data_IF_367331731452
#
_entry.id   IF_367331731452
#
_cell.length_a   1.000
_cell.length_b   1.000
_cell.length_c   1.000
_cell.angle_alpha   90.00
_cell.angle_beta   90.00
_cell.angle_gamma   90.00
#
_symmetry.space_group_name_H-M   'P 1'
#
loop_
_entity.id
_entity.type
_entity.pdbx_description
1 polymer ?
#
# COMPACT_ATOMS: atom_id res chain seq x y z
N UNK A 1 17.29 5.54 11.29
CA UNK A 1 18.70 4.48 10.59
C UNK A 1 19.55 3.58 11.30
N UNK A 2 19.64 3.50 12.26
CA UNK A 2 19.86 2.29 13.51
C UNK A 2 19.53 1.01 12.94
N UNK A 3 17.97 1.10 13.15
CA UNK A 3 17.06 -0.26 12.70
C UNK A 3 17.37 -0.68 11.13
N UNK A 4 17.73 -0.08 10.26
CA UNK A 4 17.98 -0.33 9.26
C UNK A 4 19.43 -1.43 8.79
N UNK A 5 20.26 -0.33 9.41
CA UNK A 5 21.76 -1.01 9.41
C UNK A 5 21.93 -2.45 10.18
N UNK A 6 21.36 -1.97 11.62
CA UNK A 6 20.90 -3.10 12.37
C UNK A 6 20.31 -4.52 11.85
N UNK A 7 19.21 -4.61 10.81
CA UNK A 7 18.42 -5.14 9.89
C UNK A 7 19.81 -6.11 8.87
N UNK A 8 20.25 -5.26 8.30
CA UNK A 8 21.46 -5.65 7.20
C UNK A 8 22.83 -6.53 7.86
N UNK A 9 23.18 -5.63 8.79
CA UNK A 9 23.99 -6.67 9.56
C UNK A 9 23.57 -8.05 10.21
N UNK A 10 22.15 -8.45 10.87
CA UNK A 10 21.75 -9.66 11.17
C UNK A 10 21.61 -10.34 9.85
N UNK A 11 21.14 -9.86 8.33
CA UNK A 11 21.13 -10.60 7.04
C UNK A 11 23.28 -11.47 7.11
N UNK A 12 23.57 -10.55 7.15
CA UNK A 12 25.10 -10.29 6.93
C UNK A 12 25.56 -11.54 8.08
N UNK A 13 25.07 -11.51 8.82
CA UNK A 13 25.49 -12.28 9.84
C UNK A 13 24.75 -14.10 9.91
N UNK A 14 23.44 -13.98 9.84
CA UNK A 14 22.62 -14.76 8.56
C UNK A 14 23.29 -15.88 7.92
N UNK A 15 23.58 -15.29 6.51
CA UNK A 15 24.66 -15.60 5.60
C UNK A 15 25.83 -16.71 5.90
N UNK A 16 26.33 -15.71 6.64
CA UNK A 16 27.94 -16.28 7.32
C UNK A 16 27.41 -17.58 8.36
N UNK A 17 26.17 -17.69 9.00
CA UNK A 17 26.06 -18.75 10.11
C UNK A 17 25.40 -19.31 9.18
N UNK A 18 24.62 -19.68 7.85
CA UNK A 18 24.60 -20.73 6.97
C UNK A 18 25.78 -21.09 6.20
N UNK A 19 26.51 -19.90 5.50
CA UNK A 19 28.01 -21.04 5.63
C UNK A 19 28.58 -21.57 6.69
N UNK A 20 28.83 -21.47 7.30
CA UNK A 20 29.45 -22.13 8.58
C UNK A 20 28.65 -23.32 8.76
N UNK A 21 27.43 -23.54 8.87
CA UNK A 21 26.79 -24.61 9.31
C UNK A 21 26.66 -25.57 8.34
N UNK A 22 26.76 -25.25 7.23
CA UNK A 22 26.90 -26.32 5.64
C UNK A 22 28.27 -26.25 5.54
N UNK A 23 29.49 -25.92 6.10
CA UNK A 23 30.80 -26.22 5.90
C UNK A 23 31.07 -27.44 6.92
N UNK A 24 30.32 -27.22 8.25
CA UNK A 24 30.44 -27.86 9.25
C UNK A 24 29.84 -29.56 9.41
N UNK A 25 28.79 -29.32 8.34
CA UNK A 25 28.04 -30.50 8.00
C UNK A 25 28.86 -31.62 6.87
N UNK A 26 29.64 -30.50 6.09
CA UNK A 26 30.72 -31.20 5.19
C UNK A 26 31.62 -31.58 5.66
N UNK A 27 32.18 -30.74 6.65
CA UNK A 27 33.71 -31.56 7.27
C UNK A 27 33.13 -32.76 8.60
N UNK A 28 31.87 -33.14 8.92
CA UNK A 28 31.13 -34.04 9.46
C UNK A 28 31.02 -35.02 8.73
N UNK A 29 30.70 -34.92 7.54
CA UNK A 29 30.17 -35.93 6.69
C UNK A 29 31.51 -36.65 5.66
N UNK A 30 32.60 -35.65 6.01
CA UNK A 30 33.67 -36.42 5.08
C UNK A 30 34.12 -37.54 6.13
N UNK A 31 34.04 -37.35 7.45
CA UNK A 31 34.50 -38.03 8.71
C UNK A 31 33.97 -39.08 9.04
N UNK A 32 32.52 -39.24 8.70
CA UNK A 32 31.59 -40.18 8.97
C UNK A 32 31.33 -41.11 7.29
N UNK A 33 32.00 -41.10 5.94
CA UNK A 33 32.34 -41.64 5.14
C UNK A 33 31.35 -41.08 3.70
N UNK A 34 30.97 -39.58 3.45
CA UNK A 34 30.43 -38.83 2.85
C UNK A 34 28.97 -38.38 3.11
N UNK A 35 28.93 -37.68 2.39
CA UNK A 35 27.81 -36.79 2.47
C UNK A 35 26.63 -37.45 2.73
N UNK A 36 25.94 -38.85 1.38
CA UNK A 36 25.21 -39.61 2.00
C UNK A 36 24.86 -40.32 3.51
N UNK A 37 25.68 -39.54 4.25
CA UNK A 37 25.64 -40.58 5.91
C UNK A 37 25.35 -39.39 6.72
N UNK A 38 24.98 -38.12 5.61
CA UNK A 38 23.95 -37.12 6.66
C UNK A 38 22.52 -37.42 6.44
N UNK A 39 21.78 -37.05 7.66
CA UNK A 39 20.06 -37.52 7.51
C UNK A 39 19.70 -36.50 6.37
N UNK A 40 20.27 -35.31 6.37
CA UNK A 40 19.92 -34.38 5.56
C UNK A 40 20.62 -33.24 4.44
N UNK A 41 20.21 -32.91 3.66
CA UNK A 41 21.22 -32.34 2.49
C UNK A 41 22.16 -31.02 3.31
N UNK A 42 22.81 -30.73 3.16
CA UNK A 42 24.17 -29.65 4.03
C UNK A 42 23.18 -27.95 4.03
N UNK A 43 22.62 -28.00 2.99
CA UNK A 43 21.71 -26.82 3.13
C UNK A 43 20.91 -26.53 3.71
N UNK A 44 19.95 -28.07 4.48
CA UNK A 44 19.29 -27.51 5.78
C UNK A 44 20.15 -27.47 6.75
N UNK A 45 21.59 -28.14 7.33
CA UNK A 45 21.94 -27.42 8.10
C UNK A 45 22.77 -25.96 8.00
N UNK A 46 22.90 -25.27 7.38
CA UNK A 46 23.39 -23.97 6.92
C UNK A 46 21.77 -23.43 7.41
N UNK A 47 20.73 -23.32 6.75
CA UNK A 47 19.62 -22.92 7.39
C UNK A 47 19.11 -22.83 8.58
N UNK A 48 19.59 -24.71 9.16
CA UNK A 48 19.04 -24.52 10.67
C UNK A 48 19.75 -23.24 11.07
N UNK A 49 21.12 -23.21 11.14
CA UNK A 49 22.26 -22.46 11.53
C UNK A 49 22.03 -21.13 11.21
N UNK A 50 21.18 -20.14 10.23
CA UNK A 50 20.81 -19.08 10.08
C UNK A 50 19.64 -18.84 10.83
N UNK A 51 18.62 -19.61 10.73
CA UNK A 51 17.47 -19.76 12.00
C UNK A 51 17.94 -19.38 13.38
N UNK A 52 18.83 -20.24 13.93
CA UNK A 52 19.42 -19.68 15.45
C UNK A 52 20.15 -18.79 15.25
N UNK A 53 21.06 -18.07 14.41
CA UNK A 53 21.24 -16.72 14.65
C UNK A 53 20.47 -15.91 14.18
N UNK A 54 19.50 -15.88 13.43
CA UNK A 54 18.36 -14.68 13.28
C UNK A 54 17.22 -14.91 14.13
N UNK A 55 16.22 -16.06 14.05
CA UNK A 55 15.06 -16.00 14.88
C UNK A 55 14.88 -14.99 16.18
N UNK A 56 16.39 -15.40 17.44
CA UNK A 56 16.21 -14.91 18.61
C UNK A 56 16.74 -13.51 18.66
N UNK A 57 17.61 -13.28 17.39
CA UNK A 57 18.48 -11.45 17.53
C UNK A 57 16.79 -10.66 17.04
N UNK A 58 16.00 -11.13 15.79
CA UNK A 58 14.40 -10.63 15.22
C UNK A 58 13.79 -10.70 15.89
N UNK A 59 13.65 -11.43 17.03
CA UNK A 59 12.30 -11.39 18.24
C UNK A 59 12.74 -10.17 19.42
N UNK A 60 14.40 -10.03 19.63
CA UNK A 60 14.77 -8.85 20.37
C UNK A 60 14.26 -7.87 19.70
N UNK A 61 14.60 -7.56 18.38
CA UNK A 61 14.62 -6.27 17.84
C UNK A 61 12.96 -6.27 17.67
N UNK A 62 11.77 -6.84 17.09
CA UNK A 62 10.66 -6.37 17.11
C UNK A 62 10.19 -6.21 18.34
N UNK A 63 10.55 -7.20 19.79
CA UNK A 63 10.44 -6.85 20.67
C UNK A 63 10.50 -5.41 20.92
N UNK A 64 11.17 -5.13 21.04
CA UNK A 64 12.07 -3.80 20.96
C UNK A 64 11.45 -2.86 20.70
N UNK A 65 11.07 -2.56 19.20
CA UNK A 65 10.24 -1.31 18.49
C UNK A 65 8.70 -1.55 18.57
N UNK A 66 8.18 -2.80 19.31
CA UNK A 66 6.76 -2.76 19.75
C UNK A 66 6.61 -1.89 21.12
N UNK A 67 7.76 -2.01 21.88
CA UNK A 67 7.53 -1.14 23.46
C UNK A 67 8.75 -0.26 23.98
N UNK A 68 9.70 0.08 22.76
CA UNK A 68 10.22 1.59 22.70
C UNK A 68 9.87 2.89 22.99
N UNK A 69 8.60 3.52 21.86
CA UNK A 69 7.92 4.09 22.53
C UNK A 69 7.23 4.38 24.04
N UNK A 70 6.71 2.98 24.43
CA UNK A 70 6.21 2.97 25.26
C UNK A 70 6.80 3.43 26.99
N UNK A 71 8.16 2.52 26.70
CA UNK A 71 9.23 2.16 28.20
C UNK A 71 9.76 3.76 28.13
N UNK A 72 10.19 4.21 26.77
CA UNK A 72 10.72 5.69 27.01
C UNK A 72 10.02 6.76 27.31
N UNK A 73 9.11 6.90 27.13
CA UNK A 73 8.63 8.06 27.01
C UNK A 73 7.41 8.30 28.73
N UNK A 74 7.61 6.24 29.16
CA UNK A 74 7.08 6.45 30.74
C UNK A 74 8.43 7.03 31.18
N UNK A 75 9.21 6.18 30.68
CA UNK A 75 10.93 7.28 31.98
C UNK A 75 10.68 8.74 31.68
N UNK A 76 10.29 9.45 30.65
CA UNK A 76 10.61 10.53 30.70
C UNK A 76 9.48 11.37 31.57
N UNK A 77 8.37 11.05 31.22
CA UNK A 77 7.17 11.27 31.85
C UNK A 77 7.14 11.55 33.88
N UNK A 78 8.38 10.24 34.02
CA UNK A 78 8.55 9.97 35.49
C UNK A 78 9.85 11.30 36.08
N UNK A 79 10.68 11.77 34.79
CA UNK A 79 10.79 13.13 35.57
C UNK A 79 10.21 14.72 35.34
N UNK A 80 9.52 14.65 34.61
CA UNK A 80 8.69 15.92 34.69
C UNK A 80 8.58 16.35 36.03
N UNK A 81 8.41 17.65 35.90
CA UNK A 81 7.90 18.11 36.90
C UNK A 81 6.41 17.67 37.75
N UNK A 82 6.21 17.90 39.36
CA UNK A 82 4.69 16.93 39.83
C UNK A 82 3.51 18.00 38.88
N UNK A 83 3.80 19.45 38.54
CA UNK A 83 2.75 20.40 37.95
C UNK A 83 2.52 19.54 36.79
N UNK A 84 3.45 19.22 35.78
CA UNK A 84 3.02 19.17 34.38
C UNK A 84 2.53 17.42 34.47
N UNK A 85 2.66 16.74 35.44
CA UNK A 85 2.13 15.06 35.88
C UNK A 85 0.81 15.46 36.15
N UNK A 86 0.48 16.41 36.99
CA UNK A 86 -0.83 16.09 37.14
C UNK A 86 -2.18 16.96 36.36
N UNK A 87 -1.69 17.31 35.16
CA UNK A 87 -2.53 17.80 34.08
C UNK A 87 -3.49 16.63 33.12
N UNK A 88 -4.40 17.64 32.99
CA UNK A 88 -5.33 16.05 31.92
C UNK A 88 -4.40 15.11 31.21
N UNK A 89 -5.15 14.34 30.57
CA UNK A 89 -4.69 13.47 29.88
C UNK A 89 -4.30 13.69 28.78
N UNK A 90 -5.04 14.78 28.06
CA UNK A 90 -5.17 15.04 26.66
C UNK A 90 -3.97 16.71 26.64
N UNK A 91 -3.89 17.25 28.22
CA UNK A 91 -3.00 18.33 27.77
C UNK A 91 -1.67 17.65 28.54
N UNK A 92 -1.54 16.58 28.71
CA UNK A 92 -0.26 15.64 29.54
C UNK A 92 0.36 15.36 27.35
N UNK A 93 -0.61 14.80 27.33
CA UNK A 93 -0.49 14.10 25.38
C UNK A 93 -0.11 15.01 24.83
N UNK A 94 -0.50 16.76 24.76
CA UNK A 94 0.12 17.75 23.90
C UNK A 94 1.71 17.86 24.34
N UNK A 95 1.85 18.09 25.63
CA UNK A 95 3.42 18.17 26.04
C UNK A 95 4.53 17.09 25.77
N UNK A 96 3.80 15.89 26.10
CA UNK A 96 4.64 14.78 24.98
C UNK A 96 4.93 14.76 24.09
N UNK A 97 4.07 15.44 23.20
CA UNK A 97 4.44 15.49 21.70
C UNK A 97 5.48 16.70 21.20
N UNK A 98 5.00 17.71 21.79
CA UNK A 98 6.07 18.85 21.78
C UNK A 98 7.30 18.68 22.10
N UNK A 99 7.76 17.35 23.06
CA UNK A 99 8.74 17.13 23.83
C UNK A 99 9.43 16.17 22.53
N UNK A 100 8.62 15.31 21.90
CA UNK A 100 9.07 14.59 20.82
C UNK A 100 9.37 15.29 19.74
N UNK A 101 8.80 16.04 19.28
CA UNK A 101 8.33 17.37 18.19
C UNK A 101 10.16 17.52 18.17
N UNK A 102 10.40 18.29 19.36
CA UNK A 102 11.84 19.05 19.70
C UNK A 102 12.89 18.38 19.63
N UNK A 103 12.57 16.74 20.35
CA UNK A 103 13.73 15.86 20.20
C UNK A 103 14.57 15.39 18.45
N UNK A 104 13.17 15.58 18.10
CA UNK A 104 13.69 15.37 16.10
C UNK A 104 13.79 16.84 15.30
N UNK A 105 13.67 17.94 16.48
CA UNK A 105 14.06 19.40 15.17
C UNK A 105 12.60 19.78 14.71
N UNK A 106 11.37 19.01 15.03
CA UNK A 106 10.41 19.75 14.45
C UNK A 106 9.69 20.72 15.27
N UNK A 107 8.82 21.52 14.57
CA UNK A 107 7.75 22.60 15.07
C UNK A 107 7.22 22.05 16.01
N UNK A 108 7.41 22.94 17.40
CA UNK A 108 6.64 22.78 18.41
C UNK A 108 4.87 23.77 18.76
N UNK A 109 4.38 23.27 19.31
CA UNK A 109 2.82 24.14 19.41
C UNK A 109 2.94 25.10 20.32
N UNK A 110 4.43 25.45 21.66
CA UNK A 110 4.38 26.52 22.26
C UNK A 110 5.93 26.41 22.73
N UNK A 111 6.09 28.00 23.54
CA UNK A 111 7.17 28.00 23.56
C UNK A 111 8.33 27.44 24.51
N UNK A 112 9.41 27.12 23.97
CA UNK A 112 10.32 26.21 24.80
C UNK A 112 10.57 26.49 26.27
N UNK A 113 10.07 26.14 27.21
CA UNK A 113 10.80 25.75 28.52
C UNK A 113 12.00 25.63 28.52
N UNK A 114 13.03 25.92 29.73
CA UNK A 114 14.37 25.32 29.74
C UNK A 114 13.76 23.62 30.37
N UNK A 115 12.36 23.38 31.16
CA UNK A 115 12.51 21.94 31.46
C UNK A 115 11.37 20.83 30.33
N UNK A 116 11.11 21.57 29.38
CA UNK A 116 10.57 20.98 27.75
C UNK A 116 12.06 20.63 27.11
N UNK A 117 12.89 21.52 27.11
CA UNK A 117 14.37 21.12 26.24
C UNK A 117 14.72 20.31 27.12
N UNK A 118 15.09 20.58 28.52
CA UNK A 118 16.09 19.29 29.16
C UNK A 118 15.44 17.57 29.14
N UNK A 119 13.83 17.45 29.00
CA UNK A 119 12.73 16.75 28.92
C UNK A 119 13.57 15.99 27.32
N UNK A 120 13.13 17.09 26.35
CA UNK A 120 13.42 16.17 25.10
C UNK A 120 15.12 15.92 24.80
N UNK A 121 15.90 16.54 25.50
CA UNK A 121 17.54 15.97 25.57
C UNK A 121 17.61 14.84 26.31
N UNK A 122 16.95 14.40 27.72
CA UNK A 122 16.50 13.75 27.73
C UNK A 122 16.11 12.15 26.96
N UNK A 123 14.76 12.58 26.90
CA UNK A 123 14.12 11.82 25.67
C UNK A 123 14.90 11.23 24.18
N UNK A 124 16.07 11.89 24.03
CA UNK A 124 17.18 12.15 22.87
C UNK A 124 18.19 11.10 23.45
N UNK A 125 18.47 11.45 24.76
CA UNK A 125 19.50 10.23 25.26
C UNK A 125 19.44 8.92 25.54
N UNK A 126 17.84 8.84 25.78
CA UNK A 126 17.47 7.46 26.13
C UNK A 126 17.15 6.78 24.99
N UNK A 127 16.71 7.40 24.11
CA UNK A 127 16.40 7.12 22.24
C UNK A 127 17.97 6.33 21.92
N UNK A 128 18.65 6.96 21.82
CA UNK A 128 20.24 6.72 21.92
C UNK A 128 20.85 5.76 22.68
N UNK A 129 20.51 5.33 23.72
CA UNK A 129 21.00 4.52 24.89
C UNK A 129 20.03 2.83 24.49
N UNK A 130 19.01 3.21 24.82
CA UNK A 130 17.73 2.20 23.91
C UNK A 130 18.67 1.26 22.54
N UNK A 131 19.06 2.63 21.57
CA UNK A 131 19.06 1.82 20.08
C UNK A 131 20.53 1.00 20.55
N UNK A 132 21.60 1.93 21.04
CA UNK A 132 22.94 1.38 21.42
C UNK A 132 22.73 0.24 21.77
N UNK A 133 22.04 -0.53 22.99
CA UNK A 133 21.76 -1.19 23.75
C UNK A 133 20.80 -2.04 22.81
N UNK A 134 19.97 -1.86 22.06
CA UNK A 134 19.50 -3.10 21.10
C UNK A 134 20.39 -3.54 20.28
N UNK A 135 21.39 -2.90 19.52
CA UNK A 135 22.36 -3.36 18.59
C UNK A 135 22.81 -4.45 19.40
N UNK A 136 23.62 -4.21 20.81
CA UNK A 136 24.42 -4.96 21.26
C UNK A 136 23.95 -6.50 21.92
N UNK A 137 22.35 -6.21 21.98
CA UNK A 137 21.99 -7.13 22.57
C UNK A 137 21.60 -7.91 21.74
N UNK A 138 21.39 -7.62 20.11
CA UNK A 138 20.63 -8.49 19.04
C UNK A 138 22.07 -8.88 18.20
N UNK A 139 22.91 -8.37 18.65
CA UNK A 139 24.40 -8.95 17.87
C UNK A 139 24.95 -9.82 18.83
N UNK A 140 24.84 -10.03 20.10
CA UNK A 140 25.19 -10.44 20.90
C UNK A 140 24.03 -12.37 21.66
N UNK A 141 23.07 -11.78 21.12
CA UNK A 141 22.09 -13.35 21.10
C UNK A 141 22.14 -13.80 19.22
N UNK A 142 22.65 -12.92 18.47
CA UNK A 142 23.09 -13.48 16.94
C UNK A 142 24.15 -14.50 16.92
N UNK A 143 25.18 -14.14 17.78
CA UNK A 143 26.40 -14.85 17.64
C UNK A 143 26.12 -16.27 18.36
N UNK A 144 25.68 -16.08 19.42
CA UNK A 144 25.25 -17.06 20.73
C UNK A 144 24.35 -17.71 19.97
N UNK A 145 23.56 -17.33 18.81
CA UNK A 145 22.99 -18.23 17.89
C UNK A 145 23.97 -19.66 16.84
N UNK A 146 24.45 -18.23 16.51
CA UNK A 146 25.69 -19.09 15.72
C UNK A 146 26.09 -19.78 16.44
N UNK A 147 26.79 -19.72 17.84
CA UNK A 147 27.72 -20.73 18.00
C UNK A 147 26.70 -22.01 18.75
N UNK A 148 25.63 -21.57 19.00
CA UNK A 148 24.45 -22.99 19.72
C UNK A 148 23.94 -24.11 18.06
N UNK A 149 23.80 -22.87 17.32
CA UNK A 149 23.65 -23.87 15.82
C UNK A 149 24.88 -24.53 15.73
N UNK A 150 25.36 -23.74 15.48
CA UNK A 150 26.92 -24.75 14.81
C UNK A 150 27.40 -25.70 16.01
N UNK A 151 27.42 -25.60 17.22
CA UNK A 151 27.65 -26.85 18.13
C UNK A 151 26.86 -27.73 18.12
N UNK A 152 25.57 -27.80 17.94
CA UNK A 152 24.10 -28.96 17.99
C UNK A 152 24.40 -29.41 16.10
N UNK A 153 25.25 -29.05 15.44
CA UNK A 153 24.94 -29.95 14.17
C UNK A 153 25.56 -31.31 14.43
N UNK A 154 25.12 -32.08 14.25
CA UNK A 154 25.65 -33.65 14.16
C UNK A 154 24.90 -34.33 13.02
N UNK A 155 25.41 -35.88 12.24
CA UNK A 155 25.30 -36.28 11.04
C UNK A 155 24.21 -36.91 10.94
N UNK A 156 23.44 -37.29 12.49
CA UNK A 156 22.13 -38.05 12.84
C UNK A 156 21.26 -36.58 12.93
N UNK A 157 21.16 -35.51 12.91
CA UNK A 157 20.23 -34.71 13.06
C UNK A 157 19.34 -34.22 12.21
N UNK A 158 18.02 -34.43 12.30
CA UNK A 158 16.89 -34.51 11.61
C UNK A 158 16.90 -32.43 10.68
N UNK A 159 17.77 -31.98 10.05
CA UNK A 159 17.85 -30.33 10.22
C UNK A 159 16.65 -29.90 9.10
N UNK A 160 16.72 -31.00 8.12
CA UNK A 160 15.23 -30.48 7.46
C UNK A 160 13.88 -30.56 8.16
N UNK A 161 13.80 -31.50 8.67
CA UNK A 161 12.23 -31.18 10.07
C UNK A 161 12.27 -30.32 10.58
N UNK A 162 13.52 -29.85 11.43
CA UNK A 162 13.57 -28.89 11.90
C UNK A 162 13.78 -27.32 11.36
N UNK A 163 14.03 -26.92 10.41
CA UNK A 163 13.71 -25.88 9.12
C UNK A 163 11.99 -25.90 8.76
N UNK A 164 11.43 -26.99 8.40
CA UNK A 164 10.26 -27.14 8.25
C UNK A 164 9.16 -26.62 9.36
N UNK A 165 9.64 -27.32 10.40
CA UNK A 165 8.66 -26.83 11.33
C UNK A 165 9.04 -25.67 11.75
N UNK A 166 9.82 -24.67 11.96
CA UNK A 166 9.91 -23.12 11.97
C UNK A 166 9.46 -22.32 10.79
N UNK A 167 9.78 -22.91 9.54
CA UNK A 167 8.84 -21.94 8.21
C UNK A 167 7.50 -22.20 8.47
N UNK A 168 6.58 -23.76 8.71
CA UNK A 168 5.55 -24.08 9.30
C UNK A 168 4.63 -23.32 10.09
N UNK A 169 5.75 -22.88 11.42
CA UNK A 169 5.14 -22.35 12.10
C UNK A 169 4.75 -20.52 12.08
N UNK A 170 5.70 -20.33 11.23
CA UNK A 170 6.04 -18.89 10.69
C UNK A 170 4.72 -18.50 9.42
N UNK A 171 4.42 -19.45 8.93
CA UNK A 171 3.27 -19.61 7.76
C UNK A 171 1.52 -19.76 8.77
N UNK A 172 1.45 -20.65 9.60
CA UNK A 172 0.75 -20.68 10.40
C UNK A 172 0.50 -19.29 11.68
N UNK A 173 1.49 -18.98 11.93
CA UNK A 173 1.13 -17.31 12.50
C UNK A 173 0.97 -16.35 11.65
N UNK A 174 1.50 -16.54 10.61
CA UNK A 174 1.29 -15.03 9.74
C UNK A 174 -0.17 -15.25 8.85
N UNK A 175 -0.92 -16.34 9.18
CA UNK A 175 -2.23 -17.21 8.31
C UNK A 175 -3.59 -17.02 9.59
N UNK A 176 -3.22 -17.21 11.09
CA UNK A 176 -3.55 -16.85 11.83
C UNK A 176 -3.56 -15.03 12.30
N UNK A 177 -2.63 -14.91 12.09
CA UNK A 177 -2.89 -13.05 12.09
C UNK A 177 -3.68 -12.22 11.27
N UNK A 178 -3.27 -12.69 10.24
CA UNK A 178 -4.04 -12.48 8.71
C UNK A 178 -5.63 -12.13 9.13
N UNK A 179 -6.05 -14.10 9.26
CA UNK A 179 -7.39 -14.27 9.53
C UNK A 179 -7.87 -12.93 10.60
N UNK A 180 -7.34 -12.90 11.87
CA UNK A 180 -7.71 -12.46 13.25
C UNK A 180 -7.67 -10.59 12.61
N UNK A 181 -7.09 -10.00 11.95
CA UNK A 181 -6.65 -9.00 11.21
C UNK A 181 -8.23 -8.77 10.58
N UNK A 182 -8.43 -9.54 9.42
CA UNK A 182 -9.78 -9.85 8.69
C UNK A 182 -10.95 -9.46 9.76
N UNK A 183 -10.99 -10.23 10.45
CA UNK A 183 -12.39 -10.34 11.58
C UNK A 183 -12.33 -8.75 12.63
N UNK A 184 -10.87 -8.67 13.16
CA UNK A 184 -11.00 -7.01 13.46
C UNK A 184 -11.10 -6.00 12.87
N UNK A 185 -11.09 -5.69 11.49
CA UNK A 185 -11.55 -5.19 9.95
C UNK A 185 -13.00 -5.36 10.41
N UNK A 186 -13.71 -6.50 10.00
CA UNK A 186 -14.73 -6.48 9.67
C UNK A 186 -16.04 -6.26 10.96
N UNK A 187 -15.36 -6.37 12.33
CA UNK A 187 -15.65 -6.31 13.71
C UNK A 187 -15.45 -4.59 13.54
N UNK A 188 -14.59 -3.99 13.40
CA UNK A 188 -14.49 -2.33 13.80
C UNK A 188 -14.98 -1.77 12.68
N UNK A 189 -15.66 -2.03 11.23
CA UNK A 189 -16.15 -1.52 10.30
C UNK A 189 -17.92 -1.65 10.88
N UNK A 190 -18.35 -2.90 11.56
CA UNK A 190 -19.64 -3.35 11.58
C UNK A 190 -20.06 -2.26 13.16
N UNK A 191 -19.06 -2.25 14.18
CA UNK A 191 -19.18 -1.40 15.34
C UNK A 191 -19.55 -0.07 15.22
N UNK A 192 -18.88 0.42 13.93
CA UNK A 192 -18.83 2.02 13.78
C UNK A 192 -19.71 2.18 12.82
N UNK A 193 -19.91 1.30 11.95
CA UNK A 193 -21.60 1.20 11.30
C UNK A 193 -22.79 1.51 12.01
N UNK A 194 -23.23 0.59 13.29
CA UNK A 194 -23.86 0.23 13.91
C UNK A 194 -23.97 1.78 14.59
N UNK A 195 -23.10 2.08 15.41
CA UNK A 195 -22.69 3.47 16.04
C UNK A 195 -23.42 4.33 14.99
N UNK A 196 -22.91 4.41 13.56
CA UNK A 196 -23.45 5.50 12.89
C UNK A 196 -25.13 5.05 12.62
N UNK A 197 -25.73 4.46 12.33
CA UNK A 197 -26.98 4.35 12.01
C UNK A 197 -27.58 4.44 13.51
N UNK A 198 -26.79 4.46 14.34
CA UNK A 198 -27.88 4.72 16.07
C UNK A 198 -27.92 6.47 15.95
N UNK A 199 -27.31 7.21 15.16
CA UNK A 199 -27.09 8.85 14.93
C UNK A 199 -27.97 9.21 14.33
N UNK A 200 -27.60 8.15 12.45
CA UNK A 200 -28.29 8.46 11.36
C UNK A 200 -29.06 7.39 11.31
N UNK A 201 -30.87 7.63 10.94
CA UNK A 201 -31.51 6.78 10.29
C UNK A 201 -31.17 6.20 9.19
N UNK A 202 -31.59 5.13 9.02
CA UNK A 202 -30.86 4.47 7.26
C UNK A 202 -31.60 4.33 6.43
N UNK A 203 -32.98 5.14 7.02
CA UNK A 203 -34.06 6.00 5.81
C UNK A 203 -33.49 7.23 5.60
N UNK A 204 -33.03 7.80 6.10
CA UNK A 204 -32.15 9.51 5.70
C UNK A 204 -31.12 9.15 5.35
N UNK A 205 -30.09 7.94 5.33
CA UNK A 205 -28.76 7.90 4.77
C UNK A 205 -29.09 7.61 3.11
N UNK A 206 -29.99 6.26 3.09
CA UNK A 206 -30.16 6.06 1.98
C UNK A 206 -31.40 6.70 1.02
N UNK A 207 -31.87 7.66 1.52
CA UNK A 207 -32.68 8.40 0.70
C UNK A 207 -32.97 9.84 0.92
N UNK A 208 -31.41 10.22 1.77
CA UNK A 208 -31.24 11.65 1.89
C UNK A 208 -30.75 12.35 0.81
N UNK A 209 -31.23 13.58 0.35
CA UNK A 209 -30.70 14.15 -1.49
C UNK A 209 -29.39 15.03 -0.52
N UNK A 210 -29.22 15.39 0.37
CA UNK A 210 -27.86 16.13 0.24
C UNK A 210 -26.70 15.07 1.73
N UNK A 211 -25.38 15.40 0.72
CA UNK A 211 -24.37 15.32 1.09
C UNK A 211 -23.27 16.90 1.92
N UNK A 212 -23.70 16.37 3.08
CA UNK A 212 -22.48 17.34 3.95
C UNK A 212 -22.55 16.97 5.15
N UNK A 213 -21.06 16.18 5.46
CA UNK A 213 -20.43 15.51 6.77
C UNK A 213 -20.16 16.22 7.17
N UNK A 214 -19.71 17.32 6.84
CA UNK A 214 -18.75 18.36 7.32
C UNK A 214 -19.37 19.49 8.90
N UNK A 215 -19.14 18.61 10.11
CA UNK A 215 -20.21 19.24 11.29
C UNK A 215 -19.33 20.54 11.64
N UNK A 216 -19.64 21.70 12.04
CA UNK A 216 -19.20 22.76 12.78
C UNK A 216 -18.42 21.87 14.24
N UNK A 217 -16.97 22.11 14.16
CA UNK A 217 -16.17 21.74 15.22
C UNK A 217 -16.15 22.63 16.31
N UNK A 218 -16.08 24.28 15.65
CA UNK A 218 -15.79 25.55 16.55
C UNK A 218 -17.31 26.16 16.09
N UNK A 219 -17.36 26.91 16.95
CA UNK A 219 -18.40 27.98 17.20
C UNK A 219 -18.61 29.10 16.21
N UNK A 220 -17.45 29.32 15.42
CA UNK A 220 -16.78 30.46 14.39
C UNK A 220 -16.57 29.33 13.13
N UNK A 221 -16.66 28.17 13.07
CA UNK A 221 -17.10 27.05 11.59
C UNK A 221 -18.77 27.55 10.99
N UNK A 222 -18.68 27.61 9.96
CA UNK A 222 -19.55 27.36 8.87
C UNK A 222 -19.52 25.95 8.51
N UNK A 223 -20.14 24.85 9.94
CA UNK A 223 -20.66 23.47 9.43
C UNK A 223 -21.82 23.48 9.32
N UNK A 224 -22.29 22.25 8.65
CA UNK A 224 -23.59 21.75 8.30
C UNK A 224 -23.83 20.98 9.53
N UNK A 225 -25.63 20.63 9.82
CA UNK A 225 -25.72 19.71 10.33
C UNK A 225 -25.50 18.49 10.21
N UNK A 226 -24.71 17.55 9.94
CA UNK A 226 -23.72 16.34 9.36
C UNK A 226 -25.13 15.98 8.75
N UNK A 227 -25.51 15.81 7.95
CA UNK A 227 -26.10 15.10 6.84
C UNK A 227 -25.50 14.03 5.58
N UNK A 228 -25.92 13.51 5.80
CA UNK A 228 -25.05 12.18 5.25
C UNK A 228 -26.27 11.17 4.16
N UNK A 229 -26.90 11.91 3.02
CA UNK A 229 -27.27 11.49 2.11
C UNK A 229 -26.41 10.80 0.80
N UNK A 230 -26.78 8.97 1.17
CA UNK A 230 -26.06 8.80 0.07
C UNK A 230 -26.30 8.63 -1.85
N UNK A 231 -27.89 9.13 -1.39
CA UNK A 231 -28.02 9.39 -2.86
C UNK A 231 -27.43 10.19 -4.40
N UNK A 232 -27.01 11.27 -3.86
CA UNK A 232 -26.22 12.15 -4.25
C UNK A 232 -24.55 11.61 -5.15
N UNK A 233 -24.18 10.76 -3.56
CA UNK A 233 -22.93 10.00 -4.06
C UNK A 233 -22.98 9.17 -5.09
N UNK A 234 -24.55 7.84 -4.94
CA UNK A 234 -24.59 6.97 -5.96
C UNK A 234 -24.80 8.21 -7.16
N UNK A 235 -25.97 8.90 -7.82
CA UNK A 235 -26.14 9.55 -8.67
C UNK A 235 -24.86 10.49 -9.45
N UNK A 236 -24.41 11.18 -8.51
CA UNK A 236 -23.12 11.95 -8.81
C UNK A 236 -22.29 10.59 -9.53
N UNK A 237 -21.73 9.36 -8.86
CA UNK A 237 -21.02 8.22 -9.21
C UNK A 237 -21.59 7.73 -10.67
N UNK A 238 -22.93 7.41 -10.92
CA UNK A 238 -23.44 7.00 -11.90
C UNK A 238 -23.43 8.02 -13.17
N UNK A 239 -23.44 9.41 -12.70
CA UNK A 239 -23.49 10.47 -13.77
C UNK A 239 -22.09 10.96 -14.14
N UNK A 240 -20.97 11.04 -13.47
CA UNK A 240 -20.02 11.12 -14.04
C UNK A 240 -19.21 9.82 -14.75
N UNK A 241 -19.82 8.83 -14.25
CA UNK A 241 -19.67 7.25 -14.99
C UNK A 241 -20.23 7.27 -16.37
N UNK A 242 -21.16 8.14 -16.85
CA UNK A 242 -22.01 8.20 -17.82
C UNK A 242 -21.32 8.82 -18.56
N UNK A 243 -20.76 10.19 -18.25
CA UNK A 243 -20.01 10.84 -18.90
C UNK A 243 -18.88 10.80 -19.91
N UNK A 244 -17.78 9.91 -18.35
CA UNK A 244 -16.76 9.37 -18.98
C UNK A 244 -16.94 8.35 -20.03
N UNK A 245 -17.88 8.00 -19.89
CA UNK A 245 -18.46 6.69 -20.96
C UNK A 245 -18.66 6.96 -22.34
N UNK A 246 -19.31 8.09 -22.31
CA UNK A 246 -19.97 8.94 -23.17
C UNK A 246 -19.06 9.16 -23.72
N UNK A 247 -17.68 9.89 -23.31
CA UNK A 247 -16.38 10.60 -24.30
C UNK A 247 -15.38 9.17 -24.51
N UNK A 248 -15.11 8.00 -23.47
CA UNK A 248 -13.80 7.23 -23.55
C UNK A 248 -14.38 6.39 -24.73
N UNK A 249 -15.72 5.75 -24.76
CA UNK A 249 -16.25 4.06 -25.67
C UNK A 249 -16.12 4.87 -26.86
N UNK A 250 -16.81 6.06 -27.33
CA UNK A 250 -16.65 6.31 -29.04
C UNK A 250 -15.00 6.61 -29.26
N UNK A 251 -14.06 7.26 -28.71
CA UNK A 251 -13.28 7.60 -28.80
C UNK A 251 -11.85 6.82 -28.86
N UNK A 252 -12.15 5.98 -27.91
CA UNK A 252 -11.28 4.39 -26.95
C UNK A 252 -11.77 3.63 -28.51
N UNK A 253 -12.75 3.13 -29.09
CA UNK A 253 -13.10 1.96 -30.03
C UNK A 253 -12.90 2.38 -31.28
N UNK A 254 -13.35 3.99 -31.52
CA UNK A 254 -13.25 4.27 -33.23
C UNK A 254 -11.35 4.21 -33.24
N UNK A 255 -10.70 5.11 -32.02
CA UNK A 255 -9.52 4.60 -32.03
C UNK A 255 -8.39 3.27 -32.34
N UNK A 256 -9.45 2.14 -31.69
CA UNK A 256 -8.90 0.66 -31.59
C UNK A 256 -9.19 0.15 -32.83
N UNK A 257 -10.15 0.67 -34.05
CA UNK A 257 -10.80 0.62 -34.90
C UNK A 257 -9.89 0.43 -35.90
N UNK A 258 -9.49 2.09 -36.07
CA UNK A 258 -8.51 2.51 -36.82
C UNK A 258 -6.95 2.10 -37.03
N UNK A 259 -6.93 1.87 -35.81
CA UNK A 259 -5.29 1.14 -35.78
C UNK A 259 -5.45 -0.04 -35.81
N UNK A 260 -6.09 -1.27 -35.95
CA UNK A 260 -6.46 -2.29 -36.12
C UNK A 260 -6.24 -2.95 -37.72
N UNK A 261 -7.92 -1.95 -38.21
CA UNK A 261 -8.14 -2.19 -39.26
C UNK A 261 -7.31 -1.10 -40.22
N UNK A 262 -7.27 0.19 -39.94
CA UNK A 262 -7.02 1.14 -41.43
C UNK A 262 -5.69 1.37 -41.13
N UNK A 263 -4.63 1.50 -40.19
CA UNK A 263 -3.33 2.44 -39.99
C UNK A 263 -2.30 1.41 -40.43
N UNK A 264 -1.60 1.90 -41.08
CA UNK A 264 -0.55 1.73 -41.48
C UNK A 264 0.85 1.45 -40.76
N UNK A 265 1.52 0.55 -41.14
CA UNK A 265 2.47 -0.04 -39.89
C UNK A 265 3.54 1.28 -39.08
N UNK A 266 3.71 2.44 -39.30
CA UNK A 266 4.23 3.83 -39.10
C UNK A 266 3.77 4.59 -38.09
N UNK A 267 2.14 4.15 -38.20
CA UNK A 267 0.96 5.38 -37.82
C UNK A 267 1.32 4.16 -36.23
N UNK A 268 0.63 3.00 -36.24
CA UNK A 268 0.72 1.91 -35.29
C UNK A 268 1.76 2.20 -34.32
N UNK A 269 2.90 1.65 -35.10
CA UNK A 269 4.21 2.42 -34.25
C UNK A 269 4.48 3.14 -33.57
N UNK A 270 3.61 4.35 -33.77
CA UNK A 270 4.09 5.43 -32.85
C UNK A 270 2.28 5.82 -31.98
N UNK A 271 1.29 5.62 -32.72
CA UNK A 271 0.29 5.57 -31.91
C UNK A 271 -0.08 5.01 -31.14
N UNK A 272 -0.01 3.25 -30.88
CA UNK A 272 0.06 2.07 -29.25
C UNK A 272 0.56 2.46 -28.97
N UNK A 273 2.15 2.97 -28.91
CA UNK A 273 2.79 3.21 -27.42
C UNK A 273 2.50 4.59 -27.01
N UNK A 274 2.30 5.56 -27.61
CA UNK A 274 1.45 6.93 -27.14
C UNK A 274 0.47 6.60 -25.99
N UNK A 275 -0.82 5.50 -26.80
CA UNK A 275 -1.84 5.53 -25.98
C UNK A 275 -1.25 4.91 -24.58
N UNK A 276 0.10 3.79 -24.71
CA UNK A 276 0.41 2.56 -23.14
C UNK A 276 0.82 4.12 -22.32
N UNK A 277 1.58 4.71 -22.42
CA UNK A 277 1.95 5.97 -22.20
C UNK A 277 0.80 6.79 -21.40
N UNK A 278 -0.18 7.19 -21.91
CA UNK A 278 -0.88 8.19 -21.50
C UNK A 278 -2.01 6.90 -20.64
N UNK A 279 -2.16 5.91 -20.59
CA UNK A 279 -2.38 4.81 -19.83
C UNK A 279 -1.60 4.77 -18.47
N UNK A 280 -0.61 4.89 -18.45
CA UNK A 280 0.62 5.07 -17.29
C UNK A 280 0.78 6.42 -16.35
N UNK A 281 -0.05 7.36 -16.86
CA UNK A 281 0.02 8.66 -15.97
C UNK A 281 -1.10 8.63 -14.65
N UNK A 282 -0.25 8.62 -13.56
CA UNK A 282 -0.76 8.56 -12.33
C UNK A 282 -2.24 9.28 -12.39
N UNK A 283 -3.39 8.43 -11.37
CA UNK A 283 -4.61 9.55 -11.84
C UNK A 283 -4.72 10.62 -10.65
N UNK A 284 -3.88 10.89 -9.53
CA UNK A 284 -3.72 11.98 -8.98
C UNK A 284 -3.48 13.06 -9.54
N UNK A 285 -2.62 12.97 -11.28
CA UNK A 285 -1.93 13.90 -11.93
C UNK A 285 -3.46 14.23 -12.42
N UNK A 286 -4.19 13.73 -13.07
CA UNK A 286 -5.48 13.77 -13.98
C UNK A 286 -6.49 14.11 -12.87
N UNK A 287 -6.66 14.35 -11.71
CA UNK A 287 -7.60 15.10 -10.64
C UNK A 287 -7.04 15.93 -10.57
N UNK A 288 -6.06 16.44 -10.19
CA UNK A 288 -5.15 18.00 -10.44
C UNK A 288 -5.43 19.46 -11.48
N UNK A 289 -5.17 18.35 -12.75
CA UNK A 289 -5.79 18.65 -13.45
C UNK A 289 -7.10 19.35 -13.79
N UNK A 290 -8.07 18.24 -13.68
CA UNK A 290 -9.07 18.51 -13.54
C UNK A 290 -9.52 19.54 -12.61
N UNK A 291 -9.12 19.61 -11.84
CA UNK A 291 -9.26 20.89 -10.73
C UNK A 291 -9.07 22.42 -11.15
N UNK A 292 -7.54 21.89 -11.89
CA UNK A 292 -7.01 23.69 -11.66
C UNK A 292 -7.12 24.05 -13.32
N UNK A 293 -7.35 23.06 -14.34
CA UNK A 293 -7.57 23.78 -15.90
C UNK A 293 -8.79 23.05 -16.44
N UNK A 294 -8.90 21.90 -16.66
CA UNK A 294 -10.23 21.65 -17.01
C UNK A 294 -11.63 22.20 -16.49
N UNK A 295 -11.81 22.15 -14.99
CA UNK A 295 -12.81 22.74 -14.67
C UNK A 295 -13.19 24.36 -14.30
N UNK A 296 -11.82 25.37 -14.74
CA UNK A 296 -12.37 26.21 -14.99
C UNK A 296 -12.71 26.57 -16.20
N UNK A 297 -12.01 26.30 -17.03
CA UNK A 297 -12.42 25.88 -18.89
C UNK A 297 -14.08 26.07 -19.13
N UNK A 298 -14.60 24.58 -18.34
CA UNK A 298 -15.76 24.68 -18.64
C UNK A 298 -16.65 25.28 -17.85
N UNK A 299 -16.11 26.22 -16.42
CA UNK A 299 -16.83 26.96 -16.09
C UNK A 299 -17.41 28.67 -16.60
N UNK A 300 -15.61 28.92 -17.21
CA UNK A 300 -15.69 30.38 -18.00
C UNK A 300 -16.35 29.82 -18.82
N UNK A 301 -16.20 28.97 -19.77
CA UNK A 301 -17.02 28.58 -21.27
C UNK A 301 -18.72 28.85 -21.24
N UNK A 302 -18.88 27.94 -20.04
CA UNK A 302 -20.72 28.30 -19.40
C UNK A 302 -21.01 29.52 -19.42
N UNK A 303 -20.57 30.09 -18.55
CA UNK A 303 -20.67 31.87 -18.28
C UNK A 303 -20.22 32.76 -18.79
N UNK A 304 -19.54 32.90 -20.34
CA UNK A 304 -19.78 33.15 -22.12
C UNK A 304 -21.46 32.74 -22.09
N UNK A 305 -21.93 31.22 -22.11
CA UNK A 305 -23.06 31.47 -22.73
C UNK A 305 -23.90 31.77 -21.73
N UNK A 306 -23.77 32.73 -20.71
CA UNK A 306 -25.12 32.91 -19.56
C UNK A 306 -25.76 31.87 -18.70
N UNK A 307 -24.63 30.49 -18.66
CA UNK A 307 -24.86 29.53 -18.09
C UNK A 307 -24.51 29.45 -16.66
N UNK A 308 -24.69 29.28 -15.73
CA UNK A 308 -24.18 29.25 -13.88
C UNK A 308 -23.67 27.77 -13.88
N UNK A 309 -22.32 27.63 -13.64
CA UNK A 309 -21.65 26.25 -14.18
C UNK A 309 -20.57 26.42 -12.90
N UNK A 310 -21.04 25.65 -12.32
CA UNK A 310 -19.83 25.31 -11.17
C UNK A 310 -18.47 24.71 -10.98
N UNK A 311 -17.15 25.44 -11.10
CA UNK A 311 -15.77 24.37 -10.60
C UNK A 311 -16.16 22.56 -10.48
N UNK A 312 -17.16 22.40 -9.62
CA UNK A 312 -17.02 21.34 -9.01
C UNK A 312 -18.62 20.64 -9.79
N UNK A 313 -18.41 20.93 -10.64
CA UNK A 313 -19.06 19.99 -11.83
C UNK A 313 -19.03 18.51 -12.04
N UNK A 314 -20.06 18.02 -12.40
CA UNK A 314 -19.99 16.16 -12.76
C UNK A 314 -19.23 16.23 -14.10
N UNK A 315 -19.61 17.54 -14.79
CA UNK A 315 -18.96 17.17 -16.44
C UNK A 315 -17.26 17.31 -16.49
N UNK A 316 -16.95 18.56 -15.62
CA UNK A 316 -15.32 18.08 -15.63
C UNK A 316 -14.75 17.37 -15.11
N UNK A 317 -15.22 16.76 -13.89
CA UNK A 317 -14.71 15.71 -13.58
C UNK A 317 -15.05 14.31 -14.27
N UNK A 318 -15.80 14.25 -14.80
CA UNK A 318 -16.54 13.22 -15.83
C UNK A 318 -15.62 13.06 -17.31
N UNK A 319 -15.52 14.13 -18.13
CA UNK A 319 -14.64 14.27 -19.02
C UNK A 319 -13.25 13.54 -18.98
N UNK A 320 -12.67 14.38 -18.12
CA UNK A 320 -11.16 13.89 -17.35
C UNK A 320 -11.44 12.32 -17.43
N UNK A 321 -12.26 12.38 -16.52
CA UNK A 321 -12.27 10.62 -16.53
C UNK A 321 -12.47 9.77 -17.45
N UNK A 322 -13.22 10.56 -18.41
CA UNK A 322 -13.50 9.71 -19.94
C UNK A 322 -11.95 9.79 -20.42
N UNK A 323 -10.77 11.02 -20.43
CA UNK A 323 -9.64 11.05 -21.31
C UNK A 323 -8.62 10.08 -20.76
N UNK A 324 -8.77 9.97 -19.14
CA UNK A 324 -7.84 8.61 -18.68
C UNK A 324 -8.57 7.56 -19.11
N UNK A 325 -9.43 6.90 -19.64
CA UNK A 325 -9.94 5.62 -19.69
C UNK A 325 -10.13 5.20 -21.24
N UNK A 326 -9.77 6.87 -22.28
CA UNK A 326 -9.71 6.35 -23.77
C UNK A 326 -8.12 5.11 -23.83
N UNK A 327 -6.85 5.38 -23.32
CA UNK A 327 -6.30 4.13 -23.49
C UNK A 327 -6.83 2.65 -23.21
N UNK A 328 -7.37 2.68 -22.28
CA UNK A 328 -7.69 1.18 -21.53
C UNK A 328 -8.92 1.23 -22.43
N UNK A 329 -9.88 1.78 -22.95
CA UNK A 329 -10.84 1.33 -23.91
C UNK A 329 -10.24 0.83 -25.23
N UNK A 330 -9.05 1.65 -25.56
CA UNK A 330 -8.61 1.88 -27.17
C UNK A 330 -7.67 0.12 -27.24
N UNK A 331 -6.90 0.58 -26.25
CA UNK A 331 -6.18 -1.16 -25.97
C UNK A 331 -6.64 -2.46 -25.95
N UNK A 332 -7.81 -2.24 -24.73
CA UNK A 332 -8.45 -3.59 -25.06
C UNK A 332 -9.37 -3.84 -25.99
N UNK A 333 -9.73 -2.80 -26.80
CA UNK A 333 -10.57 -3.33 -28.48
C UNK A 333 -9.54 -3.58 -29.26
N UNK A 334 -8.05 -3.24 -29.47
CA UNK A 334 -7.76 -2.87 -30.31
C UNK A 334 -7.07 -4.78 -30.39
N UNK A 335 -6.70 -5.63 -29.23
CA UNK A 335 -6.59 -6.65 -28.67
C UNK A 335 -7.34 -7.50 -29.07
N UNK A 336 -9.00 -6.99 -28.53
CA UNK A 336 -10.09 -8.19 -29.10
C UNK A 336 -9.93 -8.40 -30.40
N UNK A 337 -9.98 -6.97 -31.16
CA UNK A 337 -10.23 -6.40 -32.50
C UNK A 337 -9.87 -7.71 -33.66
N UNK A 338 -8.12 -7.88 -33.01
CA UNK A 338 -6.52 -8.61 -33.60
C UNK A 338 -6.93 -9.46 -33.33
N UNK A 339 -7.70 -10.49 -32.43
CA UNK A 339 -8.13 -12.02 -32.13
C UNK A 339 -8.55 -12.28 -33.44
N UNK A 340 -9.72 -11.56 -33.94
CA UNK A 340 -10.38 -11.75 -34.80
C UNK A 340 -9.31 -13.02 -35.47
N UNK A 341 -10.40 -14.23 -36.10
CA UNK A 341 -9.60 -15.28 -36.79
C UNK A 341 -9.66 -14.59 -38.08
N UNK A 342 -8.34 -15.03 -39.23
CA UNK A 342 -8.23 -14.29 -40.49
C UNK A 342 -9.15 -14.99 -41.30
N UNK A 343 -9.64 -16.15 -41.15
CA UNK A 343 -10.41 -16.77 -42.08
C UNK A 343 -11.76 -16.42 -41.90
N UNK A 344 -12.23 -15.62 -41.02
CA UNK A 344 -13.08 -15.18 -41.09
C UNK A 344 -13.05 -13.52 -41.98
N UNK A 345 -12.53 -12.77 -42.23
CA UNK A 345 -12.24 -11.54 -42.70
C UNK A 345 -11.79 -12.80 -44.44
N UNK A 346 -11.25 -13.23 -44.46
CA UNK A 346 -11.21 -14.02 -45.96
C UNK A 346 -12.25 -14.56 -46.44
N UNK A 347 -13.21 -15.00 -45.67
CA UNK A 347 -14.57 -15.54 -46.38
C UNK A 347 -15.87 -13.82 -46.26
N UNK A 348 -15.50 -13.67 -45.78
CA UNK A 348 -16.14 -12.19 -46.06
C UNK A 348 -16.03 -11.04 -46.97
N UNK A 349 -14.14 -10.91 -47.45
CA UNK A 349 -13.90 -10.83 -49.03
C UNK A 349 -14.16 -11.61 -50.14
N UNK A 350 -14.52 -12.74 -50.03
CA UNK A 350 -14.78 -14.14 -50.57
C UNK A 350 -16.36 -13.99 -51.46
N UNK A 351 -17.11 -13.34 -50.69
CA UNK A 351 -18.45 -13.18 -50.93
C UNK A 351 -18.23 -11.62 -51.43
N UNK A 352 -17.42 -11.23 -51.71
CA UNK A 352 -17.63 -9.54 -52.45
C UNK A 352 -17.64 -8.33 -51.63
N UNK A 353 -17.97 -8.71 -50.01
CA UNK A 353 -17.92 -7.62 -48.65
C UNK A 353 -16.93 -6.65 -49.23
N UNK A 354 -17.10 -5.52 -48.97
CA UNK A 354 -15.86 -4.26 -48.81
C UNK A 354 -15.40 -4.24 -47.30
N UNK A 355 -14.35 -3.43 -47.00
CA UNK A 355 -13.68 -3.63 -45.80
C UNK A 355 -14.53 -3.29 -45.02
N UNK A 356 -15.06 -1.64 -44.86
CA UNK A 356 -15.97 -1.07 -44.30
C UNK A 356 -17.10 -2.49 -43.63
N UNK A 357 -17.76 -2.86 -44.77
CA UNK A 357 -18.54 -4.13 -44.31
C UNK A 357 -18.15 -5.11 -43.61
N UNK A 358 -17.44 -5.72 -43.51
CA UNK A 358 -16.56 -7.11 -43.33
C UNK A 358 -16.33 -6.47 -41.71
N UNK A 359 -15.52 -4.95 -41.54
CA UNK A 359 -15.54 -4.43 -40.45
C UNK A 359 -16.99 -4.21 -39.18
N UNK A 360 -18.23 -3.62 -39.82
CA UNK A 360 -19.30 -3.54 -39.11
C UNK A 360 -20.25 -4.98 -39.00
N UNK A 361 -20.01 -6.21 -39.98
CA UNK A 361 -20.66 -7.15 -39.90
C UNK A 361 -20.21 -8.37 -38.99
N UNK A 362 -18.67 -8.26 -39.45
CA UNK A 362 -17.96 -9.64 -39.41
C UNK A 362 -17.13 -8.83 -37.92
N UNK A 363 -16.19 -8.36 -38.10
CA UNK A 363 -15.41 -8.43 -36.96
C UNK A 363 -15.64 -7.95 -35.75
N UNK A 364 -16.60 -6.51 -35.80
CA UNK A 364 -17.53 -5.83 -34.87
C UNK A 364 -17.99 -6.67 -33.90
N UNK A 365 -19.28 -8.02 -34.45
CA UNK A 365 -20.06 -8.94 -34.12
C UNK A 365 -19.19 -9.60 -33.64
N UNK A 366 -18.35 -10.38 -34.23
CA UNK A 366 -17.25 -11.44 -33.55
C UNK A 366 -16.11 -11.04 -32.55
N UNK A 367 -16.07 -10.23 -32.03
CA UNK A 367 -15.59 -9.21 -31.06
C UNK A 367 -16.03 -8.91 -29.93
N UNK A 368 -17.36 -8.85 -30.21
CA UNK A 368 -18.02 -8.52 -28.95
C UNK A 368 -17.92 -9.87 -28.15
#
# INVERSE_FOLDING_TARGET
MYAVILVLILLALMAAAYQLGRRRSQSMAGRAGGIRKLHSLPGYYGFYAAIWCGLPALLVLLVWLAFQSIIVTKMVVADLPLATRSLSEAELGLVINDIRNLAEGNIVSRDVSPEMRAAADHYTNLNRIGSAALVVVAISMALLGIALGWRFISPAMRARNQVEAVVKALLVLSSTIAIFTTIGILLSVLFESIRFFRMIPLSEFLFGLQWSPQMAIRVDQVGSSGVFGALPLFLGTVLISLIAMLVAVPIGLMSAIYLSEYAGRRLRAVAKPLLEILAGIPTVVYGFFAALTVAPVIRDSGSLIGLDVSSESALAAGVVMGIMIIPFISSLSDDVINAVPQALRDASFGVGATHSETIRQVIIPAAL
#
